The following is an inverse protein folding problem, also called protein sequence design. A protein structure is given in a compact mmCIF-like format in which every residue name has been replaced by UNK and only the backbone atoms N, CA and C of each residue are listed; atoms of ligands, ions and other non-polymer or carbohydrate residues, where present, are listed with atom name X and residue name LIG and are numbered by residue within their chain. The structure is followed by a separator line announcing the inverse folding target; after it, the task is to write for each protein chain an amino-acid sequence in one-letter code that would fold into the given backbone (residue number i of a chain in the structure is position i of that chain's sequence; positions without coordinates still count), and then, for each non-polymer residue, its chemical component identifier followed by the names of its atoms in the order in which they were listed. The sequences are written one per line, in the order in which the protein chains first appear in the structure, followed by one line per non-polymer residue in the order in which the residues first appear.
data_IF_419852986480
#
_entry.id   IF_419852986480
#
_cell.length_a   1.000
_cell.length_b   1.000
_cell.length_c   1.000
_cell.angle_alpha   90.00
_cell.angle_beta   90.00
_cell.angle_gamma   90.00
#
_symmetry.space_group_name_H-M   'P 1'
#
loop_
_entity.id
_entity.type
_entity.pdbx_description
1 polymer ?
#
# COMPACT_ATOMS: atom_id res chain seq x y z
N UNK A 1 -45.26 70.09 -13.72
CA UNK A 1 -45.32 68.59 -12.80
C UNK A 1 -44.02 68.24 -12.79
N UNK A 2 -44.21 67.79 -11.56
CA UNK A 2 -42.57 66.94 -10.95
C UNK A 2 -42.24 65.76 -10.48
N UNK A 3 -40.93 65.39 -11.00
CA UNK A 3 -41.22 64.40 -11.37
C UNK A 3 -39.46 64.30 -10.35
N UNK A 4 -39.47 63.72 -8.98
CA UNK A 4 -38.45 63.45 -8.29
C UNK A 4 -37.39 62.46 -8.23
N UNK A 5 -36.37 62.71 -8.14
CA UNK A 5 -35.07 61.79 -8.91
C UNK A 5 -34.75 61.58 -7.25
N UNK A 6 -35.03 60.57 -6.57
CA UNK A 6 -34.45 59.85 -5.28
C UNK A 6 -33.13 58.86 -5.96
N UNK A 7 -32.02 59.83 -5.83
CA UNK A 7 -30.61 58.65 -5.58
C UNK A 7 -30.36 57.71 -4.39
N UNK A 8 -30.40 56.68 -4.87
CA UNK A 8 -29.91 55.66 -3.48
C UNK A 8 -28.61 56.35 -3.84
N UNK A 9 -28.32 56.50 -2.48
CA UNK A 9 -26.45 56.40 -1.71
C UNK A 9 -26.12 55.51 -1.57
N UNK A 10 -25.53 54.74 -2.70
CA UNK A 10 -24.77 53.44 -2.47
C UNK A 10 -23.38 53.99 -1.36
N UNK A 11 -23.86 53.42 -0.12
CA UNK A 11 -22.14 53.91 1.18
C UNK A 11 -20.80 53.26 0.21
N UNK A 12 -20.24 53.92 0.29
CA UNK A 12 -18.90 53.69 -0.41
C UNK A 12 -17.83 52.92 0.95
N UNK A 13 -17.76 51.81 0.84
CA UNK A 13 -17.09 51.19 1.72
C UNK A 13 -15.79 51.49 2.04
N UNK A 14 -15.37 52.19 3.04
CA UNK A 14 -13.77 53.05 3.09
C UNK A 14 -12.67 51.68 2.50
N UNK A 15 -11.64 52.16 2.20
CA UNK A 15 -10.51 51.35 1.71
C UNK A 15 -9.59 50.77 3.43
N UNK A 16 -9.95 51.61 4.27
CA UNK A 16 -9.94 50.90 5.44
C UNK A 16 -10.35 49.10 6.24
N UNK A 17 -11.01 49.70 5.38
CA UNK A 17 -12.44 47.91 6.38
C UNK A 17 -11.68 46.80 5.43
N UNK A 18 -11.54 46.85 3.84
CA UNK A 18 -11.49 45.74 3.01
C UNK A 18 -10.07 45.29 3.27
N UNK A 19 -8.76 45.94 3.59
CA UNK A 19 -7.63 45.86 3.90
C UNK A 19 -7.34 44.92 5.77
N UNK A 20 -8.41 45.44 5.91
CA UNK A 20 -8.09 44.32 7.60
C UNK A 20 -9.05 43.23 7.44
N UNK A 21 -10.08 43.22 6.95
CA UNK A 21 -11.19 41.63 6.15
C UNK A 21 -9.90 40.93 5.48
N UNK A 22 -9.18 41.52 4.71
CA UNK A 22 -8.70 41.04 3.44
C UNK A 22 -7.03 40.02 4.43
N UNK A 23 -6.63 41.54 5.70
CA UNK A 23 -5.81 40.76 6.17
C UNK A 23 -5.97 39.66 7.62
N UNK A 24 -7.52 39.55 7.91
CA UNK A 24 -7.61 38.29 8.77
C UNK A 24 -8.11 37.38 8.32
N UNK A 25 -8.33 37.33 6.84
CA UNK A 25 -8.99 36.43 5.80
C UNK A 25 -7.10 35.51 5.33
N UNK A 26 -6.22 36.27 4.93
CA UNK A 26 -4.76 36.19 5.15
C UNK A 26 -4.55 34.92 6.47
N UNK A 27 -4.94 35.56 7.34
CA UNK A 27 -3.70 35.00 9.01
C UNK A 27 -4.89 33.98 9.12
N UNK A 28 -6.05 33.86 8.91
CA UNK A 28 -6.83 32.95 9.14
C UNK A 28 -6.01 31.40 8.17
N UNK A 29 -6.26 31.94 6.93
CA UNK A 29 -5.55 30.68 5.82
C UNK A 29 -4.28 30.60 6.22
N UNK A 30 -3.37 30.89 6.45
CA UNK A 30 -1.66 30.43 6.92
C UNK A 30 -1.82 30.20 7.69
N UNK A 31 -3.03 30.77 8.73
CA UNK A 31 -3.43 29.63 9.92
C UNK A 31 -3.13 27.87 10.01
N UNK A 32 -4.52 27.77 9.20
CA UNK A 32 -4.93 26.96 8.34
C UNK A 32 -3.69 25.45 7.83
N UNK A 33 -3.07 26.36 6.55
CA UNK A 33 -2.23 25.87 6.26
C UNK A 33 -1.49 24.93 7.36
N UNK A 34 -0.61 26.03 7.95
CA UNK A 34 0.12 25.92 8.91
C UNK A 34 -0.27 24.49 9.77
N UNK A 35 -1.47 23.96 10.21
CA UNK A 35 -2.21 23.45 11.34
C UNK A 35 -1.89 22.06 10.11
N UNK A 36 -2.80 21.85 8.77
CA UNK A 36 -2.64 20.78 7.87
C UNK A 36 -1.31 20.08 7.61
N UNK A 37 -0.03 21.20 7.48
CA UNK A 37 1.11 21.10 7.37
C UNK A 37 1.69 20.05 8.95
N UNK A 38 1.53 20.48 9.94
CA UNK A 38 1.52 20.23 11.12
C UNK A 38 0.95 18.55 11.11
N UNK A 39 0.00 18.56 10.70
CA UNK A 39 -0.83 17.39 10.89
C UNK A 39 -0.42 16.35 9.99
N UNK A 40 0.17 16.77 8.57
CA UNK A 40 0.86 15.41 7.89
C UNK A 40 2.02 15.85 8.14
N UNK A 41 3.04 16.39 9.04
CA UNK A 41 4.08 15.92 9.41
C UNK A 41 4.13 15.08 10.18
N UNK A 42 2.95 14.95 11.96
CA UNK A 42 2.74 14.36 12.72
C UNK A 42 2.15 13.16 12.05
N UNK A 43 1.36 12.43 11.02
CA UNK A 43 1.19 11.64 10.47
C UNK A 43 2.04 10.47 9.70
N UNK A 44 2.90 11.72 9.00
CA UNK A 44 4.09 11.11 8.45
C UNK A 44 5.04 10.42 9.43
N UNK A 45 5.38 11.56 10.65
CA UNK A 45 6.68 10.70 11.54
C UNK A 45 6.05 9.65 12.73
N UNK A 46 4.42 9.74 12.29
CA UNK A 46 3.85 8.20 13.52
C UNK A 46 3.60 7.12 12.02
N UNK A 47 3.89 7.79 10.85
CA UNK A 47 4.29 6.26 9.42
C UNK A 47 5.52 5.96 9.60
N UNK A 48 6.42 6.64 10.02
CA UNK A 48 7.91 6.15 10.40
C UNK A 48 8.78 5.75 11.36
N UNK A 49 7.58 6.43 12.54
CA UNK A 49 8.21 5.82 14.16
C UNK A 49 8.01 4.19 13.82
N UNK A 50 8.48 3.75 13.45
CA UNK A 50 8.55 1.79 13.71
C UNK A 50 8.69 2.19 15.63
N UNK A 51 7.25 1.28 15.86
CA UNK A 51 7.50 1.26 17.24
C UNK A 51 8.53 0.48 17.66
N UNK A 52 8.67 -0.18 18.63
CA UNK A 52 10.01 -1.09 19.22
C UNK A 52 9.65 -3.08 18.33
N UNK A 53 8.18 -2.69 18.55
CA UNK A 53 7.59 -4.24 17.83
C UNK A 53 7.92 -4.28 16.42
N UNK A 54 7.59 -3.26 15.67
CA UNK A 54 8.34 -3.27 14.23
C UNK A 54 9.54 -3.52 14.28
N UNK A 55 10.08 -2.78 14.66
CA UNK A 55 11.90 -3.19 14.57
C UNK A 55 12.09 -4.34 15.33
N UNK A 56 11.84 -5.06 16.11
CA UNK A 56 11.76 -6.38 16.43
C UNK A 56 11.25 -7.35 15.56
N UNK A 57 9.72 -7.60 14.75
CA UNK A 57 9.63 -8.22 13.66
C UNK A 57 10.55 -8.11 12.14
N UNK A 58 11.00 -6.32 11.57
CA UNK A 58 11.81 -6.38 10.91
C UNK A 58 13.39 -6.90 10.49
N UNK A 59 13.82 -6.89 12.76
CA UNK A 59 14.90 -7.95 12.90
C UNK A 59 14.70 -9.17 12.18
N UNK A 60 13.53 -9.61 12.81
CA UNK A 60 13.36 -11.56 12.86
C UNK A 60 13.44 -11.80 11.05
N UNK A 61 12.47 -11.02 10.72
CA UNK A 61 12.28 -10.75 9.06
C UNK A 61 13.76 -10.78 8.65
N UNK A 62 14.90 -10.09 8.37
CA UNK A 62 15.83 -9.97 8.05
C UNK A 62 16.23 -11.45 8.35
N UNK A 63 16.44 -11.55 9.93
CA UNK A 63 17.65 -12.87 10.23
C UNK A 63 16.98 -14.35 9.65
N UNK A 64 15.78 -14.00 9.17
CA UNK A 64 15.34 -15.60 8.68
C UNK A 64 15.18 -15.47 6.88
N UNK A 65 16.00 -14.79 6.53
CA UNK A 65 16.68 -14.33 4.98
C UNK A 65 16.86 -15.95 4.35
N UNK A 66 15.97 -16.42 3.19
CA UNK A 66 16.29 -17.28 2.15
C UNK A 66 15.67 -18.57 3.31
N UNK A 67 15.26 -18.57 4.48
CA UNK A 67 14.29 -19.41 5.36
C UNK A 67 12.95 -19.29 5.33
N UNK A 68 12.47 -18.31 4.96
CA UNK A 68 10.88 -18.25 4.96
C UNK A 68 10.24 -19.22 4.19
N UNK A 69 8.87 -19.49 4.73
CA UNK A 69 7.89 -20.25 4.26
C UNK A 69 7.78 -19.64 3.04
N UNK A 70 6.95 -20.45 1.76
CA UNK A 70 6.67 -20.48 0.75
C UNK A 70 5.15 -19.47 0.90
N UNK A 71 4.96 -18.90 0.11
CA UNK A 71 3.59 -18.19 0.27
C UNK A 71 2.13 -18.86 -0.04
N UNK A 72 2.36 -20.11 -0.54
CA UNK A 72 1.45 -21.12 -1.02
C UNK A 72 1.20 -22.39 -0.37
N UNK A 73 0.27 -22.65 0.18
CA UNK A 73 -0.17 -24.29 0.38
C UNK A 73 0.78 -25.13 -0.53
N UNK A 74 0.93 -26.38 -0.25
CA UNK A 74 1.06 -28.02 -0.60
C UNK A 74 1.92 -28.00 -1.92
N UNK A 75 2.26 -28.38 -2.84
CA UNK A 75 3.19 -28.82 -3.94
C UNK A 75 3.05 -27.45 -4.69
N UNK A 76 4.19 -27.15 -5.17
CA UNK A 76 4.04 -25.77 -6.09
C UNK A 76 5.34 -25.65 -7.28
N UNK A 77 4.97 -25.11 -8.18
CA UNK A 77 5.97 -24.42 -9.09
C UNK A 77 6.37 -22.97 -9.17
N UNK A 78 7.42 -22.22 -9.41
CA UNK A 78 7.45 -21.10 -9.82
C UNK A 78 7.68 -20.84 -11.28
N UNK A 79 6.86 -20.39 -12.08
CA UNK A 79 6.53 -20.23 -13.07
C UNK A 79 6.92 -18.92 -13.71
N UNK A 80 7.28 -18.16 -13.46
CA UNK A 80 7.90 -16.37 -13.89
C UNK A 80 8.67 -16.26 -12.80
N UNK A 81 9.68 -15.45 -12.79
CA UNK A 81 10.95 -15.18 -12.01
C UNK A 81 10.37 -13.53 -11.70
N UNK A 82 11.76 -13.03 -11.06
CA UNK A 82 11.61 -11.78 -10.32
C UNK A 82 12.78 -11.31 -11.13
N UNK A 83 12.06 -9.95 -12.26
CA UNK A 83 12.75 -9.06 -12.77
C UNK A 83 12.45 -8.81 -14.20
N UNK A 84 13.26 -8.70 -14.62
CA UNK A 84 13.42 -8.41 -16.64
C UNK A 84 14.13 -9.57 -17.29
N UNK A 85 13.36 -10.11 -18.36
CA UNK A 85 13.80 -11.65 -18.93
C UNK A 85 12.81 -11.54 -20.43
N UNK A 86 13.90 -12.47 -21.21
CA UNK A 86 13.55 -12.46 -22.39
C UNK A 86 12.86 -13.40 -22.64
N UNK A 87 11.69 -13.86 -23.04
CA UNK A 87 10.63 -14.73 -23.23
C UNK A 87 11.00 -15.81 -23.98
N UNK A 88 11.36 -16.85 -23.57
CA UNK A 88 12.05 -17.88 -24.39
C UNK A 88 11.17 -18.16 -25.76
N UNK A 89 11.77 -18.15 -26.95
CA UNK A 89 11.23 -18.55 -28.31
C UNK A 89 10.57 -17.30 -28.88
N UNK A 90 10.81 -16.00 -27.76
CA UNK A 90 10.13 -14.98 -28.40
C UNK A 90 11.27 -13.66 -28.48
N UNK A 91 11.08 -13.41 -30.16
CA UNK A 91 12.31 -12.48 -30.46
C UNK A 91 11.92 -11.18 -29.79
N UNK A 92 12.50 -10.47 -29.25
CA UNK A 92 11.97 -9.15 -28.71
C UNK A 92 10.96 -9.18 -27.65
N UNK A 93 10.28 -9.92 -26.81
CA UNK A 93 9.55 -9.92 -25.70
C UNK A 93 10.28 -10.22 -24.43
N UNK A 94 10.03 -8.78 -23.82
CA UNK A 94 10.70 -9.15 -22.48
C UNK A 94 9.75 -8.83 -21.39
N UNK A 95 9.54 -9.58 -20.37
CA UNK A 95 8.70 -9.54 -19.04
C UNK A 95 9.65 -8.44 -18.00
N UNK A 96 8.98 -8.28 -17.40
CA UNK A 96 8.78 -7.44 -16.15
C UNK A 96 8.26 -7.43 -15.12
N UNK A 97 9.02 -8.50 -14.47
CA UNK A 97 7.78 -8.95 -13.07
C UNK A 97 8.57 -8.47 -11.57
N UNK A 98 8.03 -8.13 -10.90
CA UNK A 98 7.50 -7.47 -9.92
C UNK A 98 8.11 -7.98 -8.71
N UNK A 99 7.80 -9.21 -9.32
CA UNK A 99 7.04 -10.55 -7.86
C UNK A 99 7.73 -11.52 -8.31
N UNK A 100 6.98 -12.57 -8.60
CA UNK A 100 6.72 -14.30 -8.84
C UNK A 100 6.20 -14.72 -8.87
N UNK A 101 5.90 -15.73 -9.83
CA UNK A 101 4.53 -16.30 -10.00
C UNK A 101 4.38 -18.13 -9.65
N UNK A 102 3.40 -18.65 -8.84
CA UNK A 102 3.74 -18.98 -8.28
C UNK A 102 2.55 -20.27 -8.67
N UNK A 103 2.68 -21.46 -9.19
CA UNK A 103 1.53 -22.32 -9.66
C UNK A 103 1.36 -23.52 -9.08
N UNK A 104 0.55 -23.51 -8.33
CA UNK A 104 -0.03 -24.47 -7.35
C UNK A 104 -0.99 -25.55 -7.73
N UNK A 105 -1.68 -26.33 -6.58
CA UNK A 105 -2.65 -27.21 -7.05
C UNK A 105 -4.41 -26.34 -6.71
N UNK A 106 -4.80 -27.06 -7.40
CA UNK A 106 -6.36 -26.70 -6.95
C UNK A 106 -6.48 -26.75 -5.48
N UNK A 107 -7.32 -25.44 -5.41
CA UNK A 107 -7.56 -25.04 -3.87
C UNK A 107 -6.27 -24.90 -2.95
N UNK A 108 -5.32 -24.79 -3.52
CA UNK A 108 -4.41 -24.25 -2.76
C UNK A 108 -4.85 -22.65 -2.45
N UNK A 109 -3.43 -22.45 -1.40
CA UNK A 109 -4.00 -21.26 -0.07
C UNK A 109 -2.89 -20.00 0.34
N UNK A 110 -3.13 -18.94 -0.31
CA UNK A 110 -1.78 -18.27 -0.05
C UNK A 110 -2.11 -18.49 1.80
N UNK A 111 -0.70 -17.71 2.08
CA UNK A 111 -0.58 -17.67 3.37
C UNK A 111 0.59 -16.85 3.83
N UNK A 112 0.81 -16.37 5.13
CA UNK A 112 1.68 -15.20 5.69
C UNK A 112 3.22 -16.16 5.54
N UNK A 113 3.87 -15.86 5.02
CA UNK A 113 5.50 -15.63 4.67
C UNK A 113 6.04 -15.85 6.32
N UNK A 114 5.70 -14.89 7.16
CA UNK A 114 5.95 -14.13 8.63
C UNK A 114 5.10 -13.37 9.25
N UNK A 115 5.29 -13.63 10.56
CA UNK A 115 4.17 -12.74 11.47
C UNK A 115 4.63 -11.06 11.12
N UNK A 116 3.35 -10.99 11.12
CA UNK A 116 2.31 -9.35 10.64
C UNK A 116 1.45 -8.90 10.44
N UNK A 117 0.72 -7.44 9.93
CA UNK A 117 -0.35 -7.46 10.21
C UNK A 117 -0.78 -6.90 8.28
N UNK A 118 -1.80 -7.23 8.47
CA UNK A 118 -2.72 -7.15 7.19
C UNK A 118 -3.01 -5.35 7.43
N UNK A 119 -2.23 -4.99 6.47
CA UNK A 119 -2.12 -3.43 5.78
C UNK A 119 -3.05 -3.01 4.88
N UNK A 120 -3.73 -4.24 3.85
CA UNK A 120 -4.52 -4.25 3.04
C UNK A 120 -5.09 -5.00 2.14
N UNK A 121 -6.37 -5.12 2.04
CA UNK A 121 -7.53 -5.94 1.14
C UNK A 121 -7.57 -5.14 -0.23
N UNK A 122 -7.63 -5.56 -1.32
CA UNK A 122 -7.77 -4.78 -2.32
C UNK A 122 -8.37 -5.94 -3.42
N UNK A 123 -9.11 -5.24 -4.19
CA UNK A 123 -9.73 -6.23 -5.37
C UNK A 123 -8.69 -5.36 -6.64
N UNK A 124 -8.37 -6.28 -7.61
CA UNK A 124 -7.51 -5.85 -8.30
C UNK A 124 -8.06 -6.96 -9.62
N UNK A 125 -8.98 -6.46 -10.88
CA UNK A 125 -9.26 -7.09 -12.43
C UNK A 125 -10.18 -8.45 -11.74
N UNK A 126 -11.33 -8.15 -11.03
CA UNK A 126 -11.77 -9.37 -10.53
C UNK A 126 -11.40 -10.70 -9.50
N UNK A 127 -10.18 -10.39 -9.22
CA UNK A 127 -9.76 -11.02 -8.04
C UNK A 127 -9.62 -10.24 -6.67
N UNK A 128 -9.34 -10.73 -5.69
CA UNK A 128 -8.70 -9.69 -4.41
C UNK A 128 -7.11 -9.81 -4.21
N UNK A 129 -6.11 -9.44 -3.76
CA UNK A 129 -5.03 -8.83 -3.04
C UNK A 129 -4.97 -8.95 -1.48
N UNK A 130 -3.70 -9.49 -0.72
CA UNK A 130 -3.59 -9.06 0.23
C UNK A 130 -1.89 -8.56 0.29
N UNK A 131 -1.80 -7.61 1.48
CA UNK A 131 -1.02 -6.68 1.75
C UNK A 131 -0.81 -7.40 3.13
N UNK A 132 0.09 -7.46 3.60
CA UNK A 132 0.91 -8.10 5.07
C UNK A 132 1.75 -7.62 5.43
N UNK A 133 2.38 -6.84 6.40
CA UNK A 133 2.96 -5.92 7.20
C UNK A 133 3.99 -6.39 7.75
N UNK A 134 5.31 -6.59 7.66
CA UNK A 134 6.08 -7.58 8.72
C UNK A 134 6.94 -6.38 9.28
N UNK A 135 6.99 -5.29 10.05
CA UNK A 135 7.51 -4.09 10.20
C UNK A 135 7.95 -3.02 8.91
N UNK A 136 9.38 -3.01 8.61
CA UNK A 136 9.63 -1.80 7.18
C UNK A 136 9.27 -3.47 5.98
N UNK A 137 9.11 -4.64 5.94
CA UNK A 137 8.64 -5.29 4.87
C UNK A 137 7.20 -5.23 4.53
N UNK A 138 6.91 -5.46 3.35
CA UNK A 138 5.58 -6.10 3.05
C UNK A 138 5.44 -7.10 2.04
N UNK A 139 4.76 -8.14 2.37
CA UNK A 139 4.59 -9.24 1.26
C UNK A 139 2.92 -8.84 0.84
N UNK A 140 3.03 -9.24 -0.26
CA UNK A 140 1.65 -8.80 -1.64
C UNK A 140 1.45 -10.02 -1.88
N UNK A 141 0.43 -10.91 -1.95
CA UNK A 141 -0.74 -11.54 -2.34
C UNK A 141 -1.16 -11.14 -3.11
N UNK A 142 -1.50 -11.17 -4.77
CA UNK A 142 -2.55 -11.27 -5.96
C UNK A 142 -3.20 -12.41 -5.84
N UNK A 143 -4.11 -12.40 -7.06
CA UNK A 143 -4.69 -13.38 -7.92
C UNK A 143 -5.43 -14.21 -6.94
N UNK A 144 -5.78 -13.93 -5.89
CA UNK A 144 -6.83 -14.58 -4.99
C UNK A 144 -8.48 -14.88 -4.94
N UNK A 145 -8.75 -15.72 -5.32
CA UNK A 145 -10.86 -16.00 -5.35
C UNK A 145 -11.73 -15.63 -4.49
N UNK A 146 -11.04 -15.95 -3.02
CA UNK A 146 -11.11 -15.54 -1.66
C UNK A 146 -10.18 -14.57 -0.92
N UNK A 147 -10.73 -14.37 0.31
CA UNK A 147 -10.14 -14.02 1.04
C UNK A 147 -10.63 -14.22 2.55
N UNK A 148 -9.68 -14.95 3.50
CA UNK A 148 -10.22 -14.92 5.02
C UNK A 148 -9.81 -14.09 6.01
N UNK A 149 -9.14 -13.16 5.73
CA UNK A 149 -8.50 -11.73 6.80
C UNK A 149 -9.37 -10.78 6.11
N UNK A 150 -8.64 -9.90 7.34
CA UNK A 150 -9.27 -8.35 6.81
C UNK A 150 -8.38 -7.66 7.59
N UNK A 151 -8.23 -5.92 7.39
CA UNK A 151 -7.51 -5.41 7.44
C UNK A 151 -7.23 -4.85 8.85
N UNK A 152 -5.96 -4.91 9.09
CA UNK A 152 -5.87 -4.78 10.73
C UNK A 152 -5.39 -6.03 11.85
N UNK A 153 -5.83 -6.74 11.02
CA UNK A 153 -5.77 -8.37 11.55
C UNK A 153 -4.25 -8.31 11.87
N UNK A 154 -3.95 -9.18 12.71
CA UNK A 154 -3.04 -9.79 13.03
C UNK A 154 -2.39 -11.35 12.04
N UNK A 155 -1.69 -11.68 11.66
CA UNK A 155 -1.07 -13.02 11.19
C UNK A 155 0.21 -13.53 11.56
N UNK A 156 0.05 -14.79 12.01
CA UNK A 156 1.01 -15.39 12.30
C UNK A 156 1.71 -16.11 10.84
N UNK A 157 3.16 -16.45 10.78
CA UNK A 157 3.84 -17.08 9.76
C UNK A 157 2.65 -18.63 9.79
N UNK A 158 2.75 -18.43 8.17
CA UNK A 158 2.09 -19.75 7.63
C UNK A 158 0.54 -19.52 8.14
N UNK A 159 0.14 -18.69 8.45
CA UNK A 159 -1.13 -18.17 8.40
C UNK A 159 -2.12 -18.17 7.21
N UNK A 160 -3.32 -18.77 7.07
CA UNK A 160 -3.81 -18.96 5.84
C UNK A 160 -4.65 -17.58 5.25
N UNK A 161 -4.74 -16.73 3.95
CA UNK A 161 -4.65 -15.62 3.71
C UNK A 161 -5.72 -15.45 3.07
N UNK A 162 -6.31 -17.07 2.30
CA UNK A 162 -7.08 -16.87 1.14
C UNK A 162 -7.04 -18.01 0.46
N UNK A 163 -7.63 -18.35 -0.63
CA UNK A 163 -7.62 -19.27 -2.05
C UNK A 163 -7.29 -18.69 -2.93
N UNK A 164 -6.04 -19.14 -3.68
CA UNK A 164 -5.22 -18.90 -4.69
C UNK A 164 -6.82 -19.02 -5.64
N UNK A 165 -7.00 -17.87 -6.94
CA UNK A 165 -7.83 -18.63 -7.89
C UNK A 165 -7.81 -19.51 -9.02
N UNK A 166 -8.96 -19.85 -9.82
CA UNK A 166 -9.13 -21.05 -10.85
C UNK A 166 -7.86 -21.17 -11.68
N UNK A 167 -7.25 -20.39 -11.69
CA UNK A 167 -6.11 -20.94 -12.94
C UNK A 167 -4.91 -21.32 -11.60
N UNK A 168 -5.33 -21.45 -10.49
CA UNK A 168 -4.05 -21.81 -9.69
C UNK A 168 -2.64 -20.79 -9.43
N UNK A 169 -2.62 -19.66 -9.96
CA UNK A 169 -1.29 -19.19 -9.96
C UNK A 169 -1.63 -18.10 -8.79
N UNK A 170 -0.58 -17.97 -8.18
CA UNK A 170 -0.56 -16.56 -6.79
C UNK A 170 0.61 -15.84 -7.84
N UNK A 171 0.46 -14.90 -7.72
CA UNK A 171 1.58 -13.63 -7.72
C UNK A 171 1.66 -13.20 -6.61
N UNK A 172 3.04 -13.08 -6.17
CA UNK A 172 3.61 -12.73 -5.18
C UNK A 172 4.59 -12.09 -5.17
N UNK A 173 4.62 -10.76 -4.23
CA UNK A 173 5.77 -9.57 -4.44
C UNK A 173 6.40 -9.54 -2.71
N UNK A 174 7.86 -9.16 -2.45
CA UNK A 174 8.53 -8.88 -1.41
C UNK A 174 8.74 -7.34 -1.47
N UNK A 175 8.15 -6.66 -0.98
CA UNK A 175 9.15 -4.87 -1.01
C UNK A 175 9.57 -4.69 0.55
N UNK A 176 10.67 -3.92 0.14
CA UNK A 176 11.01 -3.47 2.12
C UNK A 176 10.78 -1.84 1.24
N UNK A 177 10.01 -1.12 2.32
CA UNK A 177 9.43 -0.01 1.92
C UNK A 177 8.69 0.29 0.36
N UNK A 178 9.41 1.00 -0.36
CA UNK A 178 8.66 1.26 -1.46
C UNK A 178 9.93 0.01 -2.59
N UNK A 179 10.95 -0.49 -2.12
CA UNK A 179 11.44 -1.20 -3.10
C UNK A 179 11.48 -2.43 -3.32
N UNK A 180 11.33 -3.00 -4.56
CA UNK A 180 10.99 -4.37 -4.86
C UNK A 180 11.93 -5.05 -4.67
N UNK A 181 11.71 -6.44 -3.46
CA UNK A 181 13.07 -7.13 -3.35
C UNK A 181 12.63 -8.33 -4.38
N UNK A 182 13.89 -9.55 -4.73
CA UNK A 182 13.43 -10.86 -5.05
C UNK A 182 12.75 -11.51 -4.54
N UNK A 183 11.60 -11.96 -4.18
CA UNK A 183 11.19 -12.72 -3.35
C UNK A 183 11.98 -14.52 -3.07
N UNK A 184 12.68 -14.70 -4.23
CA UNK A 184 13.03 -16.51 -4.62
C UNK A 184 14.51 -16.31 -3.23
N UNK A 185 15.31 -15.21 -3.13
CA UNK A 185 15.98 -15.09 -2.26
C UNK A 185 15.85 -14.54 -0.50
N UNK A 186 14.35 -14.84 -0.65
CA UNK A 186 14.16 -14.61 0.87
C UNK A 186 13.26 -15.67 1.50
N UNK A 187 12.78 -16.46 0.45
CA UNK A 187 12.10 -18.00 0.53
C UNK A 187 12.50 -18.62 0.39
N UNK A 188 12.92 -19.83 1.69
CA UNK A 188 13.36 -21.28 2.12
C UNK A 188 12.78 -21.94 0.93
N UNK A 189 13.47 -22.95 0.19
CA UNK A 189 13.34 -24.23 -0.76
C UNK A 189 13.19 -25.64 -0.18
#
# INVERSE_FOLDING_TARGET
LMGSNMQRQAGARGPGRDRKEAERAAKKEAKERARELAKAKETDEAAFSLNNEDRRISGNFESNRGRLPMPITGPYRIVSHFGQYNVEGLKNVRLDNKGINILGQPGAQARSIFDGEVSAVFSLGGTTGVMVRHGSYISVYCNLSSVSVHRGQRVSARQALGTVASDNILQFQLRRETAKLNPESWLGR
#
